data_IF_760566080983
#
_entry.id   IF_760566080983
#
_cell.length_a   1.000
_cell.length_b   1.000
_cell.length_c   1.000
_cell.angle_alpha   90.00
_cell.angle_beta   90.00
_cell.angle_gamma   90.00
#
_symmetry.space_group_name_H-M   'P 1'
#
loop_
_entity.id
_entity.type
_entity.pdbx_description
1 polymer ?
#
# COMPACT_ATOMS: atom_id res chain seq x y z
N UNK A 1 14.03 7.45 13.61
CA UNK A 1 14.83 7.78 14.25
C UNK A 1 16.74 7.53 13.46
N UNK A 2 16.80 6.43 13.23
CA UNK A 2 18.18 6.50 12.45
C UNK A 2 17.89 7.40 11.08
N UNK A 3 16.76 8.10 9.88
CA UNK A 3 16.97 9.21 9.57
C UNK A 3 17.50 10.39 10.10
N UNK A 4 16.81 10.95 11.41
CA UNK A 4 17.39 11.61 12.19
C UNK A 4 19.11 11.48 12.57
N UNK A 5 19.37 10.54 12.96
CA UNK A 5 20.73 10.42 13.32
C UNK A 5 21.45 10.34 11.57
N UNK A 6 21.24 10.21 11.19
CA UNK A 6 21.77 10.49 9.77
C UNK A 6 21.56 12.25 8.74
N UNK A 7 20.80 12.91 9.74
CA UNK A 7 20.61 14.44 9.13
C UNK A 7 19.74 14.81 8.01
N UNK A 8 18.45 13.73 8.19
CA UNK A 8 17.25 14.13 7.54
C UNK A 8 16.98 15.40 8.10
N UNK A 9 16.42 16.51 7.06
CA UNK A 9 15.71 17.65 7.76
C UNK A 9 14.23 18.05 8.70
N UNK A 10 13.61 16.52 7.61
CA UNK A 10 11.87 16.91 8.13
C UNK A 10 11.63 15.56 8.31
N UNK A 11 10.81 14.99 9.13
CA UNK A 11 10.28 13.59 8.81
C UNK A 11 8.66 13.81 9.16
N UNK A 12 7.83 12.90 8.85
CA UNK A 12 6.53 12.67 8.79
C UNK A 12 5.68 11.97 9.96
N UNK A 13 5.08 12.33 10.86
CA UNK A 13 4.83 11.09 11.64
C UNK A 13 3.02 11.60 11.83
N UNK A 14 2.05 10.98 12.52
CA UNK A 14 1.09 10.41 13.45
C UNK A 14 0.92 10.68 14.37
N UNK A 15 -0.48 11.80 14.69
CA UNK A 15 -0.69 12.08 16.09
C UNK A 15 -1.38 10.48 16.73
N UNK A 16 -0.52 9.96 18.32
CA UNK A 16 -0.93 8.89 18.20
C UNK A 16 -1.93 7.64 17.96
N UNK A 17 -3.42 8.27 18.87
CA UNK A 17 -4.31 8.58 18.06
C UNK A 17 -5.02 8.00 16.45
N UNK A 18 -4.28 8.00 15.99
CA UNK A 18 -4.18 7.74 14.54
C UNK A 18 -2.73 7.42 13.71
N UNK A 19 -2.01 6.78 14.73
CA UNK A 19 -0.53 6.08 14.45
C UNK A 19 -0.41 4.55 14.42
N UNK A 20 0.39 4.31 13.65
CA UNK A 20 0.98 3.03 13.37
C UNK A 20 0.04 2.16 12.38
N UNK A 21 0.53 0.84 12.49
CA UNK A 21 -0.11 0.04 11.22
C UNK A 21 -0.17 0.24 10.08
N UNK A 22 -1.00 0.80 9.06
CA UNK A 22 -0.91 1.71 8.23
C UNK A 22 -0.57 2.96 7.97
N UNK A 23 -1.09 3.64 9.10
CA UNK A 23 -0.49 4.91 9.17
C UNK A 23 1.18 5.42 9.36
N UNK A 24 1.15 6.84 9.71
CA UNK A 24 2.70 6.81 10.24
C UNK A 24 3.20 6.49 11.23
N UNK A 25 4.34 6.57 11.80
CA UNK A 25 4.90 6.20 13.07
C UNK A 25 4.29 7.37 14.39
N UNK A 26 4.22 7.05 15.27
CA UNK A 26 3.26 7.92 16.59
C UNK A 26 4.34 9.15 17.07
N UNK A 27 4.01 10.12 16.40
CA UNK A 27 4.59 11.40 16.80
C UNK A 27 4.73 11.77 18.14
N UNK A 28 4.22 11.40 19.38
CA UNK A 28 4.48 11.81 20.97
C UNK A 28 5.67 10.96 21.15
N UNK A 29 5.62 9.73 20.61
CA UNK A 29 6.85 8.54 21.09
C UNK A 29 8.24 9.13 20.21
N UNK A 30 8.16 9.35 18.98
CA UNK A 30 9.31 10.02 18.35
C UNK A 30 9.42 10.86 19.14
N UNK A 31 8.93 12.65 19.06
CA UNK A 31 9.60 13.60 19.79
C UNK A 31 9.96 13.28 21.51
N UNK A 32 9.04 12.16 22.38
CA UNK A 32 9.97 11.89 23.38
C UNK A 32 11.25 11.24 23.55
N UNK A 33 11.63 10.41 22.19
CA UNK A 33 12.77 9.75 22.04
C UNK A 33 13.84 10.53 21.44
N UNK A 34 13.32 11.78 21.05
CA UNK A 34 14.50 12.67 20.40
C UNK A 34 14.72 13.64 21.46
N UNK A 35 14.11 13.85 22.55
CA UNK A 35 13.81 14.79 23.51
C UNK A 35 15.46 14.70 24.46
N UNK A 36 15.56 15.94 24.51
CA UNK A 36 16.96 16.41 25.27
C UNK A 36 18.18 16.26 24.28
N UNK A 37 18.43 15.68 22.62
CA UNK A 37 19.46 15.17 21.82
C UNK A 37 19.61 16.71 21.65
N UNK A 38 21.00 16.64 20.50
CA UNK A 38 21.33 17.71 19.51
C UNK A 38 19.89 17.53 18.72
N UNK A 39 19.22 16.67 18.26
CA UNK A 39 18.27 17.45 17.16
C UNK A 39 16.94 16.86 17.68
N UNK A 40 16.63 17.43 18.78
CA UNK A 40 15.80 17.72 20.00
C UNK A 40 14.49 18.97 18.98
N UNK A 41 13.27 18.28 18.46
CA UNK A 41 12.39 19.59 17.72
C UNK A 41 12.29 20.36 18.40
N UNK A 42 12.19 20.20 19.88
CA UNK A 42 11.58 21.56 20.76
C UNK A 42 9.88 21.47 20.70
N UNK A 43 8.90 20.45 20.71
CA UNK A 43 7.87 19.94 20.65
C UNK A 43 6.84 19.54 22.09
N UNK A 44 6.74 20.28 22.86
CA UNK A 44 6.19 19.90 23.66
C UNK A 44 5.10 18.07 24.08
N UNK A 45 5.81 17.34 24.68
CA UNK A 45 5.10 16.39 24.64
C UNK A 45 3.83 16.32 25.49
N UNK A 46 3.29 17.45 26.46
CA UNK A 46 2.05 17.44 27.22
C UNK A 46 0.96 18.42 26.23
N UNK A 47 1.36 19.00 25.43
CA UNK A 47 0.70 19.29 24.33
C UNK A 47 0.05 18.26 22.85
N UNK A 48 1.20 17.81 22.90
CA UNK A 48 0.90 16.70 21.98
C UNK A 48 0.10 15.31 22.31
N UNK A 49 -0.30 15.16 23.57
CA UNK A 49 -0.92 14.32 24.52
C UNK A 49 -2.46 14.71 24.56
N UNK A 50 -2.52 15.89 25.03
CA UNK A 50 -3.66 16.88 24.91
C UNK A 50 -4.44 16.66 23.83
N UNK A 51 -3.67 16.74 22.43
CA UNK A 51 -4.10 17.30 21.14
C UNK A 51 -4.60 15.66 20.42
N UNK A 52 -3.89 14.77 21.44
CA UNK A 52 -4.21 12.97 20.88
C UNK A 52 -5.16 12.64 21.40
N UNK A 53 -5.23 13.10 22.94
CA UNK A 53 -6.74 12.77 23.58
C UNK A 53 -8.39 13.17 22.72
N UNK A 54 -8.02 14.64 22.15
CA UNK A 54 -9.27 15.09 21.05
C UNK A 54 -9.17 14.00 20.21
N UNK A 55 -8.31 13.58 19.43
CA UNK A 55 -8.18 12.59 18.23
C UNK A 55 -8.93 11.70 18.43
N UNK A 56 -8.41 10.75 19.60
CA UNK A 56 -8.80 9.72 20.28
C UNK A 56 -10.51 9.95 20.22
N UNK A 57 -11.00 10.97 21.08
CA UNK A 57 -12.51 10.97 20.70
C UNK A 57 -13.21 11.27 19.60
N UNK A 58 -12.48 11.96 18.33
CA UNK A 58 -12.94 12.18 17.55
C UNK A 58 -12.74 10.34 16.87
N UNK A 59 -11.95 9.86 17.00
CA UNK A 59 -11.52 8.37 16.05
C UNK A 59 -13.16 7.41 16.75
N UNK A 60 -13.57 7.63 18.15
CA UNK A 60 -14.34 6.66 18.20
C UNK A 60 -16.06 7.10 17.72
N UNK A 61 -16.12 8.19 16.95
CA UNK A 61 -16.83 8.52 16.18
C UNK A 61 -17.27 7.30 14.74
N UNK A 62 -16.28 7.52 13.98
CA UNK A 62 -15.43 6.56 12.63
C UNK A 62 -15.15 4.88 12.78
N UNK A 63 -16.17 4.52 14.00
CA UNK A 63 -16.21 3.36 14.55
C UNK A 63 -16.67 2.38 13.66
N UNK A 64 -17.46 3.06 12.75
CA UNK A 64 -18.13 2.35 11.08
C UNK A 64 -16.84 2.13 10.15
N UNK A 65 -15.65 2.55 9.72
CA UNK A 65 -14.77 2.61 8.76
C UNK A 65 -13.77 2.25 9.80
N UNK A 66 -13.50 1.91 10.53
CA UNK A 66 -12.27 1.41 10.89
C UNK A 66 -12.28 -0.40 10.44
N UNK A 67 -11.06 -0.39 10.33
CA UNK A 67 -10.64 -2.04 9.61
C UNK A 67 -10.13 -2.98 10.72
N UNK A 68 -10.40 -4.08 10.05
CA UNK A 68 -9.78 -5.45 10.90
C UNK A 68 -8.73 -5.68 11.14
N UNK A 69 -7.62 -5.10 10.84
CA UNK A 69 -6.51 -5.24 10.85
C UNK A 69 -6.02 -5.02 12.66
N UNK A 70 -4.98 -5.78 12.80
CA UNK A 70 -4.59 -6.22 14.30
C UNK A 70 -3.77 -5.44 15.09
N UNK A 71 -2.61 -5.44 13.71
CA UNK A 71 -1.18 -5.38 13.87
C UNK A 71 -0.26 -4.84 12.80
N UNK A 72 1.49 -4.85 13.18
CA UNK A 72 2.20 -5.08 11.88
C UNK A 72 2.18 -5.94 11.39
N UNK A 73 2.68 -6.41 10.24
CA UNK A 73 2.78 -7.04 9.36
C UNK A 73 3.90 -7.27 8.49
N UNK A 74 5.17 -8.09 8.71
CA UNK A 74 6.22 -8.32 7.70
C UNK A 74 6.33 -8.77 6.50
N UNK A 75 4.72 -9.17 5.76
CA UNK A 75 4.21 -9.11 4.73
C UNK A 75 4.19 -8.03 3.94
N UNK A 76 4.54 -7.00 4.45
CA UNK A 76 4.23 -5.61 3.89
C UNK A 76 5.82 -5.64 2.65
N UNK A 77 6.90 -6.50 3.39
CA UNK A 77 8.06 -6.14 2.42
C UNK A 77 7.98 -7.87 1.61
N UNK A 78 6.94 -8.37 1.24
CA UNK A 78 6.63 -8.88 0.29
C UNK A 78 5.73 -8.32 -0.35
N UNK A 79 4.93 -8.20 -0.45
CA UNK A 79 3.72 -7.23 -1.25
C UNK A 79 3.79 -6.06 -1.98
N UNK A 80 4.70 -5.57 -0.76
CA UNK A 80 4.87 -3.85 -1.32
C UNK A 80 3.60 -3.14 -1.35
N UNK A 81 2.07 -3.63 -0.99
CA UNK A 81 1.27 -2.85 -1.15
C UNK A 81 1.60 -0.81 -0.37
N UNK A 82 1.09 0.18 -0.30
CA UNK A 82 1.21 0.82 0.48
C UNK A 82 0.14 0.87 1.25
N UNK A 83 0.06 1.67 2.36
CA UNK A 83 -0.32 1.79 3.73
C UNK A 83 -2.33 2.30 2.71
N UNK A 84 -2.33 3.02 2.14
CA UNK A 84 -3.87 3.00 1.85
C UNK A 84 -4.18 2.27 0.67
N UNK A 85 -3.43 1.58 -0.21
CA UNK A 85 -4.09 0.65 -0.85
C UNK A 85 -4.46 -0.68 -0.28
N UNK A 86 -3.52 -1.06 1.31
CA UNK A 86 -3.54 -2.53 1.61
C UNK A 86 -5.36 -2.76 2.26
N UNK A 87 -5.60 -1.48 2.87
CA UNK A 87 -7.16 -2.02 3.54
C UNK A 87 -8.20 -1.35 2.40
N UNK A 88 -7.99 -0.65 0.98
CA UNK A 88 -8.63 -0.33 0.25
C UNK A 88 -9.09 -1.88 -0.82
N UNK A 89 -7.76 -2.55 -0.93
CA UNK A 89 -7.61 -3.60 -1.37
C UNK A 89 -8.12 -5.10 -1.30
N UNK A 90 -8.61 -5.09 0.08
CA UNK A 90 -8.84 -5.82 1.21
C UNK A 90 -10.36 -5.80 0.91
N UNK A 91 -10.71 -4.64 1.48
CA UNK A 91 -11.99 -4.55 1.31
C UNK A 91 -12.50 -4.99 0.04
N UNK A 92 -11.98 -4.47 -1.49
CA UNK A 92 -12.25 -4.94 -2.63
C UNK A 92 -12.74 -6.66 -2.58
N UNK A 93 -11.74 -7.16 -1.88
CA UNK A 93 -11.37 -8.31 -1.73
C UNK A 93 -12.61 -8.83 -1.61
N UNK A 94 -12.85 -8.44 -0.47
CA UNK A 94 -13.84 -9.15 0.81
C UNK A 94 -15.43 -8.57 -0.54
N UNK A 95 -15.20 -7.82 -1.07
CA UNK A 95 -16.46 -7.44 -1.96
C UNK A 95 -16.65 -8.41 -3.15
N UNK A 96 -15.88 -9.52 -3.79
CA UNK A 96 -15.64 -10.23 -4.52
C UNK A 96 -15.71 -11.65 -3.63
N UNK A 97 -16.11 -11.66 -2.45
CA UNK A 97 -15.74 -12.85 -1.89
C UNK A 97 -14.31 -13.42 -1.85
N UNK A 98 -13.36 -12.89 -1.89
CA UNK A 98 -12.19 -13.53 -2.04
C UNK A 98 -11.63 -12.87 -0.40
N UNK A 99 -11.66 -12.75 0.24
CA UNK A 99 -12.16 -12.60 2.28
C UNK A 99 -11.22 -13.59 2.77
N UNK A 100 -11.38 -14.78 2.33
CA UNK A 100 -10.76 -16.55 2.91
C UNK A 100 -9.26 -16.73 2.07
N UNK A 101 -9.27 -15.78 1.02
CA UNK A 101 -7.76 -15.38 0.06
C UNK A 101 -7.36 -14.70 -0.03
N UNK A 102 -7.04 -13.53 0.94
CA UNK A 102 -6.30 -12.96 1.36
C UNK A 102 -5.04 -12.52 0.71
N UNK A 103 -4.39 -13.75 1.32
CA UNK A 103 -2.88 -14.40 1.76
C UNK A 103 -2.70 -14.74 -0.05
N UNK A 104 -3.48 -15.30 -0.93
CA UNK A 104 -3.03 -15.49 -2.05
C UNK A 104 -3.13 -14.12 -2.97
N UNK A 105 -4.46 -13.29 -2.45
CA UNK A 105 -4.26 -12.06 -3.10
C UNK A 105 -2.73 -11.09 -3.12
N UNK A 106 -2.13 -11.45 -1.52
CA UNK A 106 -0.93 -10.54 -1.52
C UNK A 106 0.35 -11.14 -2.46
N UNK A 107 0.26 -12.40 -2.58
CA UNK A 107 1.07 -13.14 -3.52
C UNK A 107 0.98 -12.70 -4.81
N UNK A 108 -0.21 -12.76 -5.17
CA UNK A 108 -0.43 -12.45 -6.15
C UNK A 108 -0.32 -10.86 -7.06
N UNK A 109 -0.45 -10.38 -5.61
CA UNK A 109 -0.31 -8.40 -6.09
C UNK A 109 1.84 -8.39 -6.23
N UNK A 110 2.35 -9.28 -5.62
CA UNK A 110 4.01 -9.10 -5.81
C UNK A 110 3.84 -10.00 -6.96
N UNK A 111 3.72 -11.11 -7.41
CA UNK A 111 3.73 -11.58 -9.18
C UNK A 111 3.24 -10.62 -10.13
N UNK A 112 1.75 -10.20 -9.74
CA UNK A 112 1.53 -9.01 -10.77
C UNK A 112 2.98 -8.21 -10.82
N UNK A 113 3.35 -7.57 -9.44
CA UNK A 113 4.53 -6.55 -9.96
C UNK A 113 5.49 -6.82 -10.93
N UNK A 114 5.82 -8.07 -10.39
CA UNK A 114 7.31 -9.05 -10.76
C UNK A 114 6.93 -9.37 -12.91
N UNK A 115 5.41 -9.22 -12.58
CA UNK A 115 4.91 -9.40 -14.28
C UNK A 115 4.91 -8.36 -15.15
N UNK A 116 4.47 -7.04 -14.57
CA UNK A 116 4.72 -5.54 -14.95
C UNK A 116 6.07 -5.05 -15.11
N UNK A 117 7.09 -6.20 -14.64
CA UNK A 117 8.90 -5.01 -14.66
C UNK A 117 8.87 -4.85 -13.66
N UNK A 118 8.54 -4.93 -12.53
CA UNK A 118 9.11 -4.50 -10.94
C UNK A 118 9.18 -3.07 -11.01
N UNK A 119 7.68 -2.45 -10.89
CA UNK A 119 7.46 -0.88 -10.82
C UNK A 119 7.10 -0.19 -9.52
N UNK A 120 7.13 0.88 -9.65
CA UNK A 120 7.15 2.02 -8.78
C UNK A 120 5.23 1.98 -8.04
N UNK A 121 5.25 1.03 -7.12
CA UNK A 121 3.23 0.91 -6.89
C UNK A 121 3.07 2.27 -5.80
N UNK A 122 2.41 3.09 -6.69
CA UNK A 122 1.96 4.14 -5.52
C UNK A 122 0.54 4.81 -6.33
N UNK A 123 -0.29 5.40 -5.98
CA UNK A 123 -1.73 5.74 -6.97
C UNK A 123 -1.30 6.79 -7.90
N UNK A 124 -1.33 6.03 -8.78
CA UNK A 124 -2.26 5.19 -9.60
C UNK A 124 -1.83 4.06 -10.10
N UNK A 125 -1.09 3.53 -10.15
CA UNK A 125 -0.35 2.28 -10.63
C UNK A 125 -0.35 1.27 -9.51
N UNK A 126 -0.81 1.44 -7.97
CA UNK A 126 -1.11 0.65 -6.85
C UNK A 126 -2.35 -0.12 -7.12
N UNK A 127 -3.38 0.68 -7.57
CA UNK A 127 -4.19 0.22 -8.08
C UNK A 127 -4.26 -0.53 -9.37
N UNK A 128 -3.77 -0.43 -10.62
CA UNK A 128 -3.52 -1.29 -11.29
C UNK A 128 -3.00 -2.55 -10.94
N UNK A 129 -2.11 -2.79 -10.44
CA UNK A 129 -1.10 -4.29 -10.02
C UNK A 129 -2.60 -4.42 -9.05
N UNK A 130 -3.52 -4.28 -8.21
CA UNK A 130 -4.41 -4.27 -7.52
C UNK A 130 -5.63 -4.91 -8.29
N UNK A 131 -5.98 -4.49 -9.16
CA UNK A 131 -7.35 -4.50 -10.27
C UNK A 131 -6.81 -5.71 -10.68
N UNK A 132 -5.35 -6.02 -11.39
CA UNK A 132 -4.91 -7.31 -12.15
C UNK A 132 -4.76 -8.26 -10.80
N UNK A 133 -4.43 -8.33 -10.13
CA UNK A 133 -4.14 -9.36 -8.48
C UNK A 133 -5.62 -10.02 -8.61
N UNK A 134 -6.56 -8.92 -8.12
CA UNK A 134 -7.89 -9.71 -7.87
C UNK A 134 -8.32 -10.13 -9.17
N UNK A 135 -8.21 -9.93 -10.35
CA UNK A 135 -8.68 -10.90 -11.68
C UNK A 135 -8.08 -12.32 -11.71
N UNK A 136 -6.99 -12.09 -11.43
CA UNK A 136 -6.38 -13.41 -11.38
C UNK A 136 -6.29 -14.44 -10.29
N UNK A 137 -6.39 -13.84 -9.26
CA UNK A 137 -7.42 -14.99 -7.97
C UNK A 137 -8.41 -15.15 -8.36
N UNK A 138 -9.61 -14.15 -8.75
CA UNK A 138 -11.26 -14.79 -9.07
C UNK A 138 -10.92 -15.66 -10.07
N UNK A 139 -10.04 -15.65 -11.16
CA UNK A 139 -10.34 -16.45 -12.30
C UNK A 139 -9.06 -17.68 -12.20
N UNK A 140 -8.36 -17.89 -11.21
CA UNK A 140 -7.33 -18.76 -10.73
C UNK A 140 -6.24 -19.00 -12.38
N UNK A 141 -5.47 -17.92 -11.92
CA UNK A 141 -4.82 -17.76 -13.25
C UNK A 141 -3.28 -17.45 -12.11
N UNK A 142 -2.30 -18.09 -13.11
CA UNK A 142 -1.01 -17.72 -12.94
C UNK A 142 -0.55 -16.75 -13.84
N UNK A 143 0.54 -16.51 -13.82
CA UNK A 143 1.47 -15.32 -14.22
C UNK A 143 1.94 -16.04 -16.01
N UNK A 144 2.20 -17.37 -15.49
CA UNK A 144 2.17 -18.02 -17.30
C UNK A 144 1.19 -17.96 -18.06
N UNK A 145 -0.10 -18.57 -17.41
CA UNK A 145 -1.80 -17.84 -18.18
C UNK A 145 -2.06 -16.88 -18.59
N UNK A 146 -1.77 -15.85 -17.68
CA UNK A 146 -1.64 -14.44 -18.36
C UNK A 146 -0.84 -14.38 -19.90
N UNK A 147 0.49 -14.41 -19.40
CA UNK A 147 1.69 -14.75 -20.64
C UNK A 147 1.50 -15.21 -21.84
N UNK A 148 0.21 -16.44 -21.74
CA UNK A 148 0.05 -17.85 -22.63
C UNK A 148 -0.36 -17.12 -24.01
N UNK A 149 0.17 -16.93 -25.13
CA UNK A 149 -0.44 -16.54 -26.40
C UNK A 149 -1.87 -17.19 -26.57
N UNK A 150 -2.27 -18.76 -26.68
CA UNK A 150 -3.06 -19.25 -26.68
C UNK A 150 -4.32 -19.40 -26.04
N UNK A 151 -4.49 -18.02 -24.76
CA UNK A 151 -4.89 -18.10 -23.74
C UNK A 151 -5.73 -16.79 -23.66
N UNK A 152 -7.23 -16.39 -24.44
CA UNK A 152 -7.66 -15.51 -24.25
C UNK A 152 -7.81 -14.92 -22.71
N UNK A 153 -7.41 -13.25 -22.58
CA UNK A 153 -7.59 -12.85 -21.07
C UNK A 153 -7.97 -11.66 -21.47
N UNK A 154 -9.28 -11.02 -20.70
CA UNK A 154 -9.93 -9.77 -20.66
C UNK A 154 -9.52 -8.76 -19.49
N UNK A 155 -8.60 -8.21 -19.83
CA UNK A 155 -7.24 -7.33 -18.67
C UNK A 155 -8.41 -6.11 -18.33
N UNK A 156 -8.46 -5.84 -17.20
CA UNK A 156 -9.05 -4.08 -16.25
C UNK A 156 -8.77 -3.43 -16.80
N UNK A 157 -9.41 -2.47 -17.20
CA UNK A 157 -9.38 -0.77 -17.97
C UNK A 157 -8.29 -0.28 -17.66
N UNK A 158 -7.77 -0.41 -16.38
CA UNK A 158 -6.89 0.12 -15.22
C UNK A 158 -5.69 -0.53 -15.99
N UNK A 159 -5.23 -1.39 -16.28
CA UNK A 159 -3.92 -2.72 -16.86
C UNK A 159 -4.01 -2.14 -18.30
N UNK A 160 -4.86 -2.08 -19.17
CA UNK A 160 -4.78 -1.31 -20.50
C UNK A 160 -4.55 0.21 -19.99
N UNK A 161 -4.72 0.84 -19.96
CA UNK A 161 -4.77 2.36 -19.94
C UNK A 161 -3.04 2.58 -19.58
N UNK A 162 -2.57 1.66 -18.48
CA UNK A 162 -1.17 1.95 -18.07
C UNK A 162 -0.28 1.18 -18.80
N UNK A 163 -0.51 0.15 -19.69
CA UNK A 163 0.07 -0.65 -20.74
C UNK A 163 0.11 0.34 -21.96
N UNK A 164 -0.72 0.91 -22.35
CA UNK A 164 -0.92 2.06 -23.32
C UNK A 164 -0.11 3.50 -23.06
N UNK A 165 0.37 3.63 -21.92
CA UNK A 165 0.85 4.52 -21.52
C UNK A 165 0.64 5.78 -20.93
N UNK A 166 -0.77 5.86 -20.79
CA UNK A 166 -1.70 6.71 -19.93
C UNK A 166 -1.23 7.54 -18.63
N UNK A 167 -0.34 6.37 -17.97
CA UNK A 167 0.10 6.41 -16.83
C UNK A 167 1.65 7.12 -16.75
N UNK A 168 2.22 7.64 -17.84
CA UNK A 168 3.51 7.45 -17.96
C UNK A 168 4.47 6.44 -18.53
N UNK A 169 5.68 6.15 -18.29
CA UNK A 169 6.64 4.94 -18.55
C UNK A 169 7.51 4.42 -17.36
N UNK A 170 7.43 3.62 -17.40
CA UNK A 170 8.68 2.80 -16.62
C UNK A 170 9.43 2.87 -16.81
N UNK A 171 10.95 3.42 -16.29
CA UNK A 171 12.30 3.25 -16.47
C UNK A 171 12.88 2.37 -17.51
N UNK A 172 12.71 1.40 -17.27
CA UNK A 172 12.94 0.05 -18.49
C UNK A 172 11.78 -0.17 -19.37
N UNK A 173 10.51 0.66 -19.69
CA UNK A 173 9.29 0.25 -20.72
C UNK A 173 8.73 -0.58 -20.35
N UNK A 174 7.45 -0.80 -20.74
CA UNK A 174 6.89 -2.51 -20.69
C UNK A 174 7.14 -3.40 -20.84
N UNK A 175 6.63 -4.68 -20.54
CA UNK A 175 7.20 -6.23 -21.12
C UNK A 175 6.14 -6.32 -22.46
N UNK A 176 7.32 -6.35 -23.29
CA UNK A 176 6.46 -6.11 -24.80
C UNK A 176 5.45 -7.26 -25.14
N UNK A 177 5.90 -8.75 -24.76
CA UNK A 177 4.88 -9.41 -25.09
C UNK A 177 3.48 -9.38 -24.28
N UNK A 178 3.88 -8.99 -22.90
CA UNK A 178 2.27 -8.96 -21.98
C UNK A 178 1.65 -7.62 -22.82
N UNK A 179 2.87 -6.63 -23.28
CA UNK A 179 1.95 -4.82 -23.78
C UNK A 179 0.77 -5.08 -25.19
N UNK A 180 1.60 -5.88 -25.71
CA UNK A 180 1.10 -6.61 -27.04
C UNK A 180 -0.59 -7.29 -26.97
N UNK A 181 -0.31 -8.35 -25.59
CA UNK A 181 -1.52 -9.11 -25.39
C UNK A 181 -2.87 -8.36 -25.23
N UNK A 182 -1.94 -7.25 -24.03
CA UNK A 182 -3.47 -6.52 -23.12
C UNK A 182 -4.24 -5.52 -24.95
N UNK A 183 -3.54 -4.86 -25.92
CA UNK A 183 -3.69 -3.93 -26.68
C UNK A 183 -3.91 -4.55 -27.60
#
# INVERSE_FOLDING_TARGET
>A
LAAVESGVDAIDAAMDAFSGNTSQPCLGSIVEALKGTERDPGLDPQWIRKISFYWEAVRNQYAAFESDLKGPASEVYLHEMPGGQFTNLKEQARSLGLETRWHEVAQTYHDVNLMFGDIVKVTPSSKVVGDMALMMVSQDLTVADVENPARDIAFPDSVVSMLRGDLGQSPGGWPQALQKKAL
#
